data_IF_909959810442
#
_entry.id   IF_909959810442
#
_cell.length_a   1.000
_cell.length_b   1.000
_cell.length_c   1.000
_cell.angle_alpha   90.00
_cell.angle_beta   90.00
_cell.angle_gamma   90.00
#
_symmetry.space_group_name_H-M   'P 1'
#
loop_
_entity.id
_entity.type
_entity.pdbx_description
1 polymer ?
#
# COMPACT_ATOMS: atom_id res chain seq x y z
N UNK A 1 -5.27 26.95 0.12
CA UNK A 1 -4.13 25.61 0.52
C UNK A 1 -4.73 24.63 1.38
N UNK A 2 -5.28 22.85 0.81
CA UNK A 2 -5.26 21.83 1.66
C UNK A 2 -4.36 20.92 1.87
N UNK A 3 -3.76 20.45 2.92
CA UNK A 3 -2.47 19.41 3.11
C UNK A 3 -3.52 18.49 3.37
N UNK A 4 -3.56 17.24 2.53
CA UNK A 4 -3.87 15.93 3.02
C UNK A 4 -2.93 14.68 3.30
N UNK A 5 -3.54 13.86 4.17
CA UNK A 5 -2.69 12.52 4.57
C UNK A 5 -3.15 11.39 3.29
N UNK A 6 -1.94 11.04 2.18
CA UNK A 6 -2.41 10.13 1.30
C UNK A 6 -3.56 8.63 1.61
N UNK A 7 -2.96 8.25 2.94
CA UNK A 7 -3.72 7.27 3.48
C UNK A 7 -5.07 7.33 3.75
N UNK A 8 -5.50 8.57 4.05
CA UNK A 8 -7.14 9.51 3.92
C UNK A 8 -7.73 9.42 2.90
N UNK A 9 -6.67 9.30 1.97
CA UNK A 9 -7.51 10.12 0.77
C UNK A 9 -7.69 8.35 -0.08
N UNK A 10 -6.93 7.53 0.25
CA UNK A 10 -6.77 6.38 -0.27
C UNK A 10 -8.29 5.04 0.15
N UNK A 11 -8.62 5.91 1.64
CA UNK A 11 -9.79 5.32 2.66
C UNK A 11 -10.85 5.99 1.32
N UNK A 12 -10.85 7.62 1.42
CA UNK A 12 -12.08 7.97 0.52
C UNK A 12 -12.06 7.23 -1.23
N UNK A 13 -11.28 6.94 -1.63
CA UNK A 13 -10.80 6.26 -3.43
C UNK A 13 -11.87 4.97 -2.89
N UNK A 14 -11.64 4.72 -1.84
CA UNK A 14 -12.44 2.95 -1.29
C UNK A 14 -13.76 3.35 -1.60
N UNK A 15 -14.77 4.33 -1.00
CA UNK A 15 -16.13 4.96 -1.39
C UNK A 15 -17.11 4.80 -2.71
N UNK A 16 -16.04 4.30 -3.55
CA UNK A 16 -16.54 4.32 -5.23
C UNK A 16 -16.34 2.44 -5.30
N UNK A 17 -16.22 2.11 -4.28
CA UNK A 17 -16.31 0.63 -4.36
C UNK A 17 -17.80 -0.15 -4.22
N UNK A 18 -18.50 -1.09 -4.95
CA UNK A 18 -19.39 -1.42 -4.69
C UNK A 18 -19.64 -2.55 -3.82
N UNK A 19 -18.83 -2.69 -2.64
CA UNK A 19 -18.72 -3.37 -1.57
C UNK A 19 -18.71 -2.43 -0.78
N UNK A 20 -18.60 -1.17 -0.59
CA UNK A 20 -18.78 -0.12 0.35
C UNK A 20 -19.86 0.29 0.77
N UNK A 21 -20.75 -0.07 1.73
CA UNK A 21 -22.05 0.31 2.36
C UNK A 21 -21.95 2.16 3.31
N UNK A 22 -20.83 1.99 3.61
CA UNK A 22 -20.43 2.77 4.72
C UNK A 22 -19.53 3.67 4.48
N UNK A 23 -19.42 5.17 4.16
CA UNK A 23 -18.47 5.85 3.51
C UNK A 23 -17.86 6.28 5.00
N UNK A 24 -17.11 5.21 5.99
CA UNK A 24 -16.61 5.28 6.75
C UNK A 24 -14.99 5.79 6.99
N UNK A 25 -14.48 6.20 7.73
CA UNK A 25 -12.98 6.87 7.46
C UNK A 25 -11.97 6.46 8.50
N UNK A 26 -12.93 4.91 9.38
CA UNK A 26 -12.06 4.44 9.62
C UNK A 26 -11.45 2.68 9.26
N UNK A 27 -10.51 2.50 9.22
CA UNK A 27 -9.99 1.38 8.12
C UNK A 27 -8.02 1.30 8.38
N UNK A 28 -7.82 -0.03 7.62
CA UNK A 28 -6.29 0.02 7.79
C UNK A 28 -6.20 0.44 6.40
N UNK A 29 -5.08 0.78 5.65
CA UNK A 29 -4.56 1.12 4.94
C UNK A 29 -3.04 0.22 4.42
N UNK A 30 -3.21 -0.48 3.23
CA UNK A 30 -1.98 -1.25 2.77
C UNK A 30 -1.58 -0.18 1.40
N UNK A 31 -0.46 0.57 1.93
CA UNK A 31 0.07 1.33 -0.07
C UNK A 31 1.32 0.99 0.06
N UNK A 32 1.06 -0.31 -1.40
CA UNK A 32 2.12 -0.70 -1.84
C UNK A 32 3.01 0.12 -3.06
N UNK A 33 3.78 0.43 -3.00
CA UNK A 33 4.86 2.00 -3.86
C UNK A 33 5.50 0.78 -4.69
N UNK A 34 6.54 2.07 -5.16
CA UNK A 34 7.74 1.19 -5.63
C UNK A 34 8.44 0.71 -4.62
N UNK A 35 8.80 1.25 -3.93
CA UNK A 35 9.99 1.39 -2.67
C UNK A 35 10.36 0.60 -1.74
N UNK A 36 8.82 0.83 -0.95
CA UNK A 36 8.45 0.57 0.69
C UNK A 36 6.57 0.28 0.43
N UNK A 37 6.13 -0.54 1.35
CA UNK A 37 5.32 -0.49 1.55
C UNK A 37 4.50 -0.72 3.14
N UNK A 38 3.65 0.07 2.88
CA UNK A 38 3.15 0.93 4.42
C UNK A 38 1.84 0.38 4.51
N UNK A 39 1.29 0.28 5.72
CA UNK A 39 0.70 -0.40 6.76
C UNK A 39 0.18 0.88 7.84
N UNK A 40 -1.27 1.02 7.66
CA UNK A 40 -1.62 2.84 8.11
C UNK A 40 -2.86 2.42 8.30
N UNK A 41 -3.53 2.43 9.61
CA UNK A 41 -4.05 1.91 11.09
C UNK A 41 -4.91 4.17 10.87
N UNK A 42 -6.04 3.75 10.00
CA UNK A 42 -7.14 5.43 10.10
C UNK A 42 -7.99 5.08 11.06
N UNK A 43 -8.58 5.75 11.89
CA UNK A 43 -9.40 6.07 12.84
C UNK A 43 -9.84 7.30 12.68
N UNK A 44 -11.79 7.15 11.94
CA UNK A 44 -11.85 8.56 12.18
C UNK A 44 -11.93 9.74 11.42
N UNK A 45 -10.69 9.35 10.74
CA UNK A 45 -9.71 10.40 9.66
C UNK A 45 -8.66 10.56 10.22
N UNK A 46 -8.43 9.89 11.20
CA UNK A 46 -7.03 10.32 11.82
C UNK A 46 -6.29 9.36 12.02
N UNK A 47 -5.26 9.71 11.73
CA UNK A 47 -3.78 8.17 11.16
C UNK A 47 -3.58 8.09 12.55
N UNK A 48 -3.42 7.09 13.27
CA UNK A 48 -2.70 6.02 14.37
C UNK A 48 -1.10 6.06 14.48
N UNK A 49 -0.15 7.12 14.52
CA UNK A 49 1.10 7.11 14.20
C UNK A 49 1.79 5.96 14.74
N UNK A 50 1.29 5.85 16.24
CA UNK A 50 1.74 5.27 17.17
C UNK A 50 2.21 3.57 16.08
N UNK A 51 0.99 3.13 15.62
CA UNK A 51 0.55 1.85 15.09
C UNK A 51 1.23 1.36 13.16
N UNK A 52 1.68 2.57 12.99
CA UNK A 52 2.14 2.60 11.62
C UNK A 52 3.68 1.55 11.79
N UNK A 53 3.45 0.52 10.47
CA UNK A 53 4.50 -0.02 10.04
C UNK A 53 4.80 0.11 8.82
N UNK A 54 5.94 -0.27 7.92
CA UNK A 54 6.66 -0.06 7.28
C UNK A 54 7.39 -1.10 6.67
N UNK A 55 7.04 -2.09 5.78
CA UNK A 55 7.86 -3.04 5.26
C UNK A 55 8.75 -2.56 4.18
N UNK A 56 9.94 -2.97 4.19
CA UNK A 56 10.92 -2.82 3.19
C UNK A 56 11.06 -3.83 1.91
N UNK A 57 9.93 -4.20 1.23
CA UNK A 57 9.15 -4.89 0.51
C UNK A 57 8.29 -4.30 -0.21
N UNK A 58 8.49 -3.83 -1.89
CA UNK A 58 7.72 -3.26 -2.44
C UNK A 58 8.48 -3.51 -4.22
N UNK A 59 7.41 -2.76 -5.12
CA UNK A 59 7.59 -3.27 -6.37
C UNK A 59 8.55 -3.31 -7.03
N UNK A 60 9.62 -2.53 -6.36
CA UNK A 60 11.41 -2.63 -7.03
C UNK A 60 11.72 -3.88 -6.37
N UNK A 61 11.82 -4.24 -5.70
CA UNK A 61 12.22 -5.56 -4.51
C UNK A 61 11.91 -7.02 -5.92
N UNK A 62 10.14 -6.92 -6.12
CA UNK A 62 9.73 -7.80 -6.95
C UNK A 62 10.25 -7.61 -8.45
N UNK A 63 10.48 -6.82 -8.66
CA UNK A 63 11.30 -6.62 -10.40
C UNK A 63 12.76 -6.99 -10.18
N UNK A 64 13.24 -6.73 -9.45
CA UNK A 64 15.09 -7.43 -9.00
C UNK A 64 14.38 -8.89 -9.01
N UNK A 65 13.47 -9.25 -8.25
CA UNK A 65 13.49 -10.68 -7.96
C UNK A 65 13.16 -11.34 -9.25
N UNK A 66 12.06 -10.77 -10.23
CA UNK A 66 11.61 -11.35 -11.55
C UNK A 66 13.12 -11.29 -12.05
N UNK A 67 13.91 -10.19 -12.57
CA UNK A 67 14.85 -10.50 -12.97
C UNK A 67 16.06 -11.42 -12.59
N UNK A 68 16.12 -11.46 -11.47
CA UNK A 68 16.68 -12.43 -10.78
C UNK A 68 16.68 -14.14 -11.39
N UNK A 69 15.17 -14.53 -11.54
CA UNK A 69 15.09 -15.74 -12.20
C UNK A 69 15.10 -15.97 -13.73
N UNK A 70 14.87 -14.89 -14.26
CA UNK A 70 15.19 -14.40 -15.62
C UNK A 70 16.67 -14.87 -16.50
N UNK A 71 17.37 -14.19 -15.59
CA UNK A 71 18.67 -14.53 -15.57
C UNK A 71 19.41 -15.90 -15.26
N UNK A 72 18.84 -16.32 -13.91
CA UNK A 72 19.00 -17.59 -13.48
C UNK A 72 18.69 -18.68 -14.71
N UNK A 73 17.82 -18.46 -15.42
CA UNK A 73 17.63 -19.28 -16.58
C UNK A 73 18.07 -18.99 -17.89
N UNK A 74 18.63 -17.73 -18.27
CA UNK A 74 19.71 -17.69 -19.16
C UNK A 74 18.92 -16.89 -20.45
N UNK A 75 17.50 -16.47 -20.19
CA UNK A 75 16.28 -16.10 -20.81
C UNK A 75 17.24 -14.88 -21.71
N UNK A 76 16.87 -14.67 -23.27
CA UNK A 76 17.89 -13.93 -24.29
C UNK A 76 17.80 -12.19 -23.56
N UNK A 77 16.78 -11.89 -22.96
CA UNK A 77 16.46 -10.59 -21.94
C UNK A 77 16.15 -10.61 -20.69
N UNK A 78 16.71 -9.90 -20.28
CA UNK A 78 16.61 -9.73 -18.53
C UNK A 78 17.04 -8.40 -18.51
N UNK A 79 16.59 -7.60 -18.99
CA UNK A 79 16.87 -6.21 -18.56
C UNK A 79 15.51 -5.49 -17.79
N UNK A 80 15.96 -4.69 -17.15
CA UNK A 80 14.82 -4.67 -15.74
C UNK A 80 13.38 -3.87 -15.98
N UNK A 81 13.51 -3.27 -17.72
CA UNK A 81 12.00 -2.93 -18.21
C UNK A 81 11.70 -3.95 -18.77
N UNK A 82 12.02 -5.01 -19.23
CA UNK A 82 11.55 -6.36 -19.19
C UNK A 82 10.84 -7.22 -18.15
N UNK A 83 12.45 -7.04 -16.97
CA UNK A 83 11.33 -7.72 -15.53
C UNK A 83 10.29 -6.65 -15.28
N UNK A 84 9.84 -5.50 -15.72
CA UNK A 84 9.03 -4.48 -14.85
C UNK A 84 7.75 -5.30 -16.15
N UNK A 85 7.89 -5.09 -17.23
CA UNK A 85 6.76 -5.45 -17.91
C UNK A 85 6.27 -6.57 -17.82
N UNK A 86 7.15 -8.05 -17.70
CA UNK A 86 6.64 -9.43 -17.21
C UNK A 86 6.26 -9.34 -16.06
N UNK A 87 6.44 -8.52 -15.06
CA UNK A 87 5.76 -8.14 -13.78
C UNK A 87 4.37 -7.76 -13.61
N UNK A 88 3.97 -6.63 -14.88
CA UNK A 88 3.13 -6.17 -14.40
C UNK A 88 1.74 -6.97 -15.55
N UNK A 89 1.94 -7.68 -16.25
CA UNK A 89 1.41 -8.32 -17.54
C UNK A 89 0.98 -9.77 -16.98
N UNK A 90 2.09 -10.46 -16.08
CA UNK A 90 1.72 -12.00 -16.34
C UNK A 90 1.67 -12.05 -15.14
N UNK A 91 2.09 -11.54 -14.08
CA UNK A 91 2.04 -11.77 -12.14
C UNK A 91 0.60 -11.76 -11.89
N UNK A 92 0.00 -12.94 -10.83
CA UNK A 92 -0.38 -12.92 -10.15
C UNK A 92 -0.13 -14.01 -8.53
N UNK A 93 -1.18 -13.42 -7.76
CA UNK A 93 -1.37 -14.04 -6.38
C UNK A 93 -1.96 -15.68 -6.80
N UNK A 94 -1.05 -16.48 -6.14
CA UNK A 94 -1.98 -18.06 -6.10
C UNK A 94 -2.56 -18.03 -4.29
N UNK A 95 -3.32 -19.39 -4.72
CA UNK A 95 -3.86 -19.60 -3.25
C UNK A 95 -2.68 -20.43 -2.31
N UNK A 96 -2.20 -21.31 -2.93
CA UNK A 96 -1.51 -22.53 -2.82
C UNK A 96 -0.01 -22.58 -3.83
N UNK A 97 0.91 -21.93 -3.56
CA UNK A 97 2.46 -22.46 -4.19
C UNK A 97 3.07 -23.62 -4.62
N UNK A 98 2.65 -24.89 -4.00
CA UNK A 98 2.55 -26.39 -4.24
C UNK A 98 2.18 -26.72 -5.15
N UNK A 99 0.89 -26.13 -4.97
CA UNK A 99 -0.26 -26.81 -6.40
C UNK A 99 0.34 -25.97 -7.27
N UNK A 100 0.41 -25.16 -7.22
CA UNK A 100 0.76 -24.01 -8.25
C UNK A 100 2.16 -24.57 -9.29
N UNK A 101 3.58 -24.92 -8.35
CA UNK A 101 4.70 -25.32 -8.80
C UNK A 101 4.19 -26.64 -9.77
N UNK A 102 3.73 -27.49 -8.82
CA UNK A 102 3.10 -29.15 -9.75
C UNK A 102 2.33 -28.81 -11.05
N UNK A 103 1.93 -27.94 -11.22
CA UNK A 103 0.67 -27.85 -12.65
C UNK A 103 2.15 -26.82 -13.71
N UNK A 104 2.64 -26.32 -13.38
CA UNK A 104 3.90 -25.92 -14.33
C UNK A 104 5.10 -27.04 -14.76
N UNK A 105 5.27 -28.31 -13.39
CA UNK A 105 6.37 -29.06 -14.16
C UNK A 105 5.85 -30.18 -14.62
N UNK A 106 4.10 -30.72 -15.08
CA UNK A 106 3.60 -31.38 -15.52
C UNK A 106 3.43 -30.51 -16.75
N UNK A 107 3.17 -29.42 -17.16
CA UNK A 107 2.69 -28.67 -18.32
C UNK A 107 3.63 -27.41 -18.71
N UNK A 108 4.55 -28.00 -19.45
CA UNK A 108 5.54 -26.36 -19.84
C UNK A 108 4.72 -25.65 -20.76
N UNK A 109 3.52 -26.17 -21.26
CA UNK A 109 2.58 -25.49 -22.62
C UNK A 109 1.87 -24.25 -21.93
N UNK A 110 2.09 -23.90 -19.95
CA UNK A 110 1.71 -23.08 -19.40
C UNK A 110 2.57 -21.88 -19.00
N UNK A 111 3.94 -21.98 -19.77
CA UNK A 111 5.19 -20.72 -20.02
C UNK A 111 4.32 -19.62 -20.93
N UNK A 112 4.25 -18.87 -20.48
CA UNK A 112 3.49 -17.25 -21.22
C UNK A 112 4.82 -16.97 -22.20
N UNK A 113 4.67 -16.33 -23.15
CA UNK A 113 5.82 -16.15 -23.97
C UNK A 113 5.28 -14.23 -24.01
N UNK A 114 6.47 -13.77 -23.87
CA UNK A 114 6.68 -12.38 -24.07
C UNK A 114 7.39 -11.99 -25.44
N UNK A 115 7.10 -11.15 -25.68
CA UNK A 115 8.28 -10.29 -26.78
C UNK A 115 8.61 -9.13 -26.82
N UNK A 116 9.78 -8.93 -25.83
CA UNK A 116 10.21 -7.61 -26.60
C UNK A 116 10.83 -7.11 -28.15
N UNK A 117 10.82 -5.76 -28.15
CA UNK A 117 10.93 -5.21 -29.07
C UNK A 117 12.65 -4.43 -28.84
N UNK A 118 13.50 -4.73 -29.17
CA UNK A 118 14.92 -4.20 -29.08
C UNK A 118 14.63 -2.28 -30.02
N UNK A 119 15.56 -1.23 -29.39
CA UNK A 119 15.80 -0.33 -30.51
C UNK A 119 16.50 -0.58 -32.09
N UNK A 120 17.19 -1.65 -31.73
CA UNK A 120 17.92 -1.74 -33.08
C UNK A 120 16.43 -2.82 -34.18
N UNK A 121 15.08 -2.90 -33.79
CA UNK A 121 14.19 -3.67 -34.18
C UNK A 121 14.32 -5.36 -34.52
N UNK A 122 15.60 -5.60 -33.49
CA UNK A 122 15.19 -6.75 -33.30
C UNK A 122 14.23 -7.55 -32.40
N UNK A 123 13.63 -8.22 -32.43
CA UNK A 123 12.50 -8.83 -31.48
C UNK A 123 12.90 -10.15 -31.14
N UNK A 124 12.90 -10.82 -29.36
CA UNK A 124 13.43 -11.48 -29.06
C UNK A 124 12.20 -12.04 -27.76
N UNK A 125 12.14 -13.12 -28.03
CA UNK A 125 11.07 -14.24 -27.21
C UNK A 125 11.44 -14.43 -25.82
N UNK A 126 10.86 -14.27 -24.61
CA UNK A 126 11.12 -14.45 -23.20
C UNK A 126 9.78 -15.48 -22.76
N UNK A 127 10.64 -16.49 -22.26
CA UNK A 127 9.65 -17.82 -21.86
C UNK A 127 9.48 -16.93 -20.64
N UNK A 128 7.94 -17.11 -20.01
CA UNK A 128 7.62 -16.57 -18.73
C UNK A 128 7.04 -17.09 -17.92
N UNK A 129 8.02 -17.77 -17.09
CA UNK A 129 7.81 -18.81 -16.39
C UNK A 129 7.16 -18.97 -14.89
N UNK A 130 7.56 -19.65 -13.46
CA UNK A 130 7.01 -19.42 -12.54
C UNK A 130 7.25 -17.95 -11.75
N UNK A 131 8.00 -17.33 -11.96
CA UNK A 131 7.74 -16.05 -11.44
C UNK A 131 6.56 -15.43 -11.73
N UNK A 132 5.63 -15.61 -12.41
CA UNK A 132 4.46 -14.94 -12.41
C UNK A 132 3.90 -15.28 -11.28
N UNK A 133 3.89 -16.78 -10.51
CA UNK A 133 3.08 -16.49 -9.31
C UNK A 133 4.23 -16.17 -8.37
N UNK A 134 5.88 -16.66 -8.52
CA UNK A 134 6.15 -16.60 -7.15
C UNK A 134 6.93 -15.43 -7.10
N UNK A 135 6.54 -14.01 -8.03
CA UNK A 135 7.19 -13.08 -7.82
C UNK A 135 6.08 -12.20 -6.65
N UNK A 136 4.97 -12.18 -6.83
CA UNK A 136 4.23 -11.58 -5.80
C UNK A 136 3.97 -12.15 -4.69
N UNK A 137 4.56 -13.74 -4.29
CA UNK A 137 4.44 -14.42 -3.20
C UNK A 137 5.34 -13.62 -2.39
N UNK A 138 6.60 -13.11 -2.69
CA UNK A 138 7.07 -12.41 -1.71
C UNK A 138 6.99 -11.56 -0.12
N UNK A 139 4.99 -11.13 -0.70
CA UNK A 139 4.27 -10.73 0.23
C UNK A 139 4.14 -11.69 1.56
N UNK A 140 3.66 -12.52 0.77
CA UNK A 140 3.23 -13.91 1.93
C UNK A 140 4.28 -14.98 2.16
N UNK A 141 5.48 -14.95 1.71
CA UNK A 141 6.44 -15.37 2.04
C UNK A 141 7.78 -14.60 2.13
N UNK A 142 8.08 -13.59 2.37
CA UNK A 142 9.03 -12.65 2.08
C UNK A 142 10.75 -13.45 2.14
N UNK A 143 11.16 -14.68 3.08
CA UNK A 143 12.10 -15.48 3.02
C UNK A 143 12.54 -16.01 2.06
N UNK A 144 11.85 -15.92 0.78
CA UNK A 144 12.13 -16.26 -0.68
C UNK A 144 12.89 -15.40 -0.93
N UNK A 145 13.13 -14.04 -1.02
CA UNK A 145 14.07 -13.02 -1.15
C UNK A 145 14.94 -12.85 -0.64
N UNK A 146 14.12 -12.29 0.82
CA UNK A 146 15.48 -11.07 1.71
C UNK A 146 15.32 -12.15 2.87
N UNK A 147 16.40 -12.29 3.43
CA UNK A 147 17.06 -12.80 4.61
C UNK A 147 16.75 -12.71 6.25
N UNK A 148 16.53 -10.97 5.68
CA UNK A 148 16.81 -9.59 6.65
C UNK A 148 14.65 -9.26 7.33
N UNK A 149 14.40 -9.37 6.63
CA UNK A 149 12.42 -9.41 6.33
C UNK A 149 11.80 -10.72 6.53
N UNK A 150 11.67 -10.95 7.84
CA UNK A 150 10.57 -12.80 7.73
C UNK A 150 9.40 -12.96 8.00
N UNK A 151 8.65 -11.75 8.01
CA UNK A 151 7.37 -11.15 8.79
C UNK A 151 6.86 -11.20 7.11
N UNK A 152 5.50 -11.98 6.73
CA UNK A 152 4.32 -11.96 6.00
C UNK A 152 3.69 -11.00 6.25
N UNK A 153 3.11 -10.00 5.27
CA UNK A 153 2.36 -9.02 4.61
C UNK A 153 1.11 -9.28 6.14
N UNK A 154 0.25 -10.36 5.67
CA UNK A 154 -1.17 -10.86 6.74
C UNK A 154 -0.63 -10.64 8.19
N UNK A 155 0.44 -10.79 8.62
CA UNK A 155 1.36 -10.73 10.14
C UNK A 155 1.33 -9.48 10.41
N UNK A 156 1.96 -8.76 9.25
CA UNK A 156 1.97 -6.96 9.82
C UNK A 156 0.63 -6.60 9.79
N UNK A 157 0.42 -6.74 9.33
CA UNK A 157 -1.14 -6.00 9.10
C UNK A 157 -2.13 -6.48 10.51
N UNK A 158 -2.34 -7.29 10.58
CA UNK A 158 -2.64 -8.26 12.05
C UNK A 158 -2.21 -7.46 13.55
N UNK A 159 -0.52 -6.98 13.11
CA UNK A 159 0.06 -6.62 14.64
C UNK A 159 0.18 -4.90 14.86
N UNK A 160 -0.08 -4.26 13.66
CA UNK A 160 -0.73 -3.23 13.40
C UNK A 160 -2.06 -2.36 13.84
N UNK A 161 -3.12 -3.74 13.29
CA UNK A 161 -4.36 -3.52 14.00
C UNK A 161 -4.47 -3.45 15.56
N UNK A 162 -3.41 -5.11 16.04
CA UNK A 162 -3.78 -5.34 17.62
C UNK A 162 -2.90 -4.08 18.30
N UNK A 163 -1.62 -3.25 17.75
CA UNK A 163 -1.43 -2.42 18.63
C UNK A 163 -1.97 -1.00 18.48
N UNK A 164 -3.20 -0.31 17.72
CA UNK A 164 -4.20 0.31 18.06
C UNK A 164 -4.91 0.16 18.99
N UNK A 165 -5.62 1.32 19.48
CA UNK A 165 -6.64 1.40 20.52
C UNK A 165 -7.77 -0.13 20.31
N UNK A 166 -7.97 -0.62 21.43
CA UNK A 166 -8.90 -1.47 21.35
C UNK A 166 -10.70 -1.51 20.35
N UNK A 167 -11.23 0.23 21.01
CA UNK A 167 -12.17 0.19 20.46
C UNK A 167 -12.46 0.55 19.10
N UNK A 168 -11.50 0.99 18.49
CA UNK A 168 -10.92 0.89 17.08
C UNK A 168 -11.02 -0.43 15.89
N UNK A 169 -9.92 -1.37 16.46
CA UNK A 169 -9.85 -2.46 15.93
C UNK A 169 -10.99 -2.89 14.85
N UNK A 170 -12.26 -3.24 15.63
CA UNK A 170 -13.08 -3.59 14.68
C UNK A 170 -13.06 -2.96 13.51
N UNK A 171 -13.19 -1.65 13.27
CA UNK A 171 -13.69 -0.84 12.23
C UNK A 171 -12.72 -1.27 11.23
N UNK A 172 -10.81 -1.25 12.02
CA UNK A 172 -9.67 -1.18 11.26
C UNK A 172 -9.99 -2.99 10.63
N UNK A 173 -10.19 -4.04 11.15
CA UNK A 173 -10.66 -4.79 10.28
C UNK A 173 -11.59 -5.25 9.49
N UNK A 174 -13.03 -4.62 9.70
CA UNK A 174 -13.97 -4.63 7.98
C UNK A 174 -13.68 -3.66 7.19
N UNK A 175 -12.30 -2.34 7.47
CA UNK A 175 -12.44 -1.86 6.12
C UNK A 175 -10.97 -1.84 6.06
N UNK A 176 -10.63 -3.05 5.45
CA UNK A 176 -8.98 -2.97 4.91
C UNK A 176 -8.45 -2.52 3.15
N UNK A 177 -8.14 -1.17 3.22
CA UNK A 177 -8.16 -0.70 1.34
C UNK A 177 -6.53 -0.95 1.20
N UNK A 178 -6.91 -1.42 0.12
CA UNK A 178 -5.15 -1.65 -0.90
C UNK A 178 -5.06 -0.36 -2.01
N UNK A 179 -4.21 0.45 -1.89
CA UNK A 179 -3.94 1.19 -2.21
C UNK A 179 -1.63 0.64 -2.88
N UNK A 180 -1.95 1.62 -3.87
CA UNK A 180 -0.31 1.53 -4.78
C UNK A 180 -0.51 0.59 -5.97
N UNK A 181 0.38 0.42 -7.24
CA UNK A 181 0.38 -0.69 -8.25
C UNK A 181 0.74 -1.63 -7.92
N UNK A 182 1.53 -1.68 -6.40
CA UNK A 182 1.95 -3.56 -6.11
C UNK A 182 1.09 -4.65 -5.59
N UNK A 183 0.13 -3.52 -5.15
CA UNK A 183 -1.40 -4.41 -4.56
C UNK A 183 -1.89 -4.62 -5.78
N UNK A 184 -2.05 -4.15 -7.14
CA UNK A 184 -2.91 -4.47 -8.24
C UNK A 184 -2.91 -5.78 -8.71
N UNK A 185 -2.28 -6.91 -8.08
CA UNK A 185 -2.08 -8.42 -8.41
C UNK A 185 -3.32 -9.26 -8.73
N UNK A 186 -3.95 -10.19 -9.27
CA UNK A 186 -4.86 -10.58 -9.61
C UNK A 186 -4.76 -11.45 -8.21
N UNK A 187 -6.56 -11.91 -7.47
CA UNK A 187 -6.38 -12.55 -6.02
C UNK A 187 -5.49 -11.99 -5.33
N UNK A 188 -4.40 -10.84 -4.72
CA UNK A 188 -3.89 -10.29 -3.97
C UNK A 188 -4.73 -10.26 -2.97
N UNK A 189 -6.07 -8.92 -2.97
CA UNK A 189 -6.83 -8.70 -2.05
C UNK A 189 -7.42 -10.23 -1.67
N UNK A 190 -7.86 -10.95 -2.24
CA UNK A 190 -8.79 -11.97 -1.55
C UNK A 190 -7.61 -13.52 -0.71
N UNK A 191 -6.40 -13.79 -1.64
CA UNK A 191 -5.35 -14.23 -0.72
C UNK A 191 -5.24 -13.44 1.16
N UNK A 192 -4.91 -12.24 0.94
CA UNK A 192 -4.63 -11.54 1.94
C UNK A 192 -5.85 -11.44 3.35
N UNK A 193 -7.29 -11.12 2.69
CA UNK A 193 -8.41 -11.37 3.60
C UNK A 193 -8.53 -12.73 4.32
N UNK A 194 -8.25 -13.95 3.07
CA UNK A 194 -7.86 -15.01 3.55
C UNK A 194 -6.92 -15.49 4.59
N UNK A 195 -5.67 -15.08 4.78
CA UNK A 195 -4.74 -14.94 5.23
C UNK A 195 -4.97 -14.71 6.61
N UNK A 196 -4.99 -12.93 6.98
CA UNK A 196 -5.94 -12.54 7.69
C UNK A 196 -6.88 -12.83 8.83
N UNK A 197 -7.63 -13.54 8.25
CA UNK A 197 -9.23 -13.93 8.74
C UNK A 197 -8.70 -15.62 9.34
N UNK A 198 -7.65 -16.15 8.67
CA UNK A 198 -7.06 -17.62 9.30
C UNK A 198 -6.60 -16.94 10.97
N UNK A 199 -5.74 -15.62 10.94
CA UNK A 199 -4.82 -15.30 12.00
C UNK A 199 -5.94 -15.01 12.92
N UNK A 200 -7.00 -14.19 12.57
CA UNK A 200 -7.83 -13.50 13.43
C UNK A 200 -8.69 -14.69 14.47
N UNK A 201 -9.01 -15.86 13.42
CA UNK A 201 -10.11 -16.91 14.00
C UNK A 201 -9.54 -17.56 14.88
N UNK A 202 -8.31 -17.79 14.45
CA UNK A 202 -6.94 -19.01 15.35
C UNK A 202 -7.15 -17.74 16.69
N UNK A 203 -6.58 -16.95 16.69
CA UNK A 203 -6.67 -15.81 18.04
C UNK A 203 -8.39 -16.12 18.86
N UNK A 204 -9.46 -15.40 18.08
CA UNK A 204 -10.87 -15.71 18.77
C UNK A 204 -10.93 -17.23 19.08
N UNK A 205 -10.55 -18.25 18.48
CA UNK A 205 -10.52 -19.70 19.03
C UNK A 205 -9.32 -19.93 20.48
N UNK A 206 -8.61 -19.42 20.03
CA UNK A 206 -7.30 -19.79 21.07
C UNK A 206 -8.15 -18.87 22.63
N UNK A 207 -8.52 -17.69 22.43
CA UNK A 207 -9.05 -16.92 23.59
C UNK A 207 -10.46 -17.62 23.80
N UNK A 208 -11.33 -18.41 23.48
CA UNK A 208 -12.42 -19.52 23.94
C UNK A 208 -12.34 -20.09 24.60
N UNK A 209 -11.19 -20.80 24.55
CA UNK A 209 -10.38 -22.28 24.95
C UNK A 209 -10.40 -21.75 26.68
N UNK A 210 -9.61 -20.33 26.53
CA UNK A 210 -9.45 -20.18 27.73
C UNK A 210 -10.15 -19.14 28.70
N UNK A 211 -11.02 -19.23 27.85
CA UNK A 211 -12.38 -18.66 28.58
C UNK A 211 -13.56 -19.87 29.24
N UNK A 212 -13.18 -20.75 29.09
CA UNK A 212 -14.27 -21.83 29.48
C UNK A 212 -14.92 -21.90 28.15
N UNK A 213 -14.80 -21.27 27.27
CA UNK A 213 -16.08 -22.05 26.17
C UNK A 213 -17.05 -20.50 25.73
N UNK A 214 -16.63 -19.49 26.33
CA UNK A 214 -17.37 -18.47 26.54
C UNK A 214 -17.41 -18.05 24.61
N UNK A 215 -18.33 -17.83 23.53
CA UNK A 215 -18.24 -17.90 22.35
C UNK A 215 -17.88 -15.86 22.22
N UNK A 216 -17.61 -16.20 21.15
CA UNK A 216 -17.20 -14.50 20.85
C UNK A 216 -17.87 -14.40 19.81
N UNK A 217 -18.89 -12.81 19.04
CA UNK A 217 -19.58 -12.72 18.54
C UNK A 217 -18.76 -12.75 16.84
N UNK A 218 -17.58 -13.22 16.71
CA UNK A 218 -16.80 -13.23 16.13
C UNK A 218 -15.96 -11.51 15.63
N UNK A 219 -15.52 -11.68 14.49
CA UNK A 219 -14.63 -10.68 13.67
C UNK A 219 -15.09 -10.34 12.47
N UNK A 220 -15.69 -9.55 11.71
CA UNK A 220 -15.66 -9.49 9.90
C UNK A 220 -14.09 -8.77 9.86
N UNK A 221 -13.72 -9.68 8.54
CA UNK A 221 -12.02 -9.23 7.87
C UNK A 221 -12.52 -8.80 6.26
N UNK A 222 -12.73 -7.92 6.49
CA UNK A 222 -13.21 -7.46 4.56
C UNK A 222 -11.27 -6.57 3.70
N UNK A 223 -11.52 -6.94 2.96
CA UNK A 223 -10.59 -6.27 2.13
C UNK A 223 -10.85 -5.63 0.59
N UNK A 224 -11.21 -4.60 0.66
CA UNK A 224 -11.83 -3.55 -0.19
C UNK A 224 -10.31 -3.08 -1.60
N UNK A 225 -10.82 -4.39 -2.55
CA UNK A 225 -10.19 -3.05 -3.56
C UNK A 225 -11.38 -2.52 -4.56
N UNK A 226 -10.53 -1.39 -5.22
CA UNK A 226 -10.92 -0.29 -6.18
C UNK A 226 -10.38 -0.41 -7.57
N UNK A 227 -11.19 -0.37 -8.56
CA UNK A 227 -10.83 0.11 -9.79
C UNK A 227 -9.39 1.23 -10.23
N UNK A 228 -9.46 1.76 -9.22
CA UNK A 228 -8.90 3.54 -8.76
C UNK A 228 -7.55 3.47 -8.05
N UNK A 229 -7.09 1.98 -7.63
CA UNK A 229 -6.56 1.54 -6.62
C UNK A 229 -4.77 2.16 -7.31
N UNK A 230 -4.42 2.04 -8.43
CA UNK A 230 -3.26 2.73 -8.92
C UNK A 230 -2.96 4.20 -8.48
N UNK A 231 -3.90 4.99 -8.43
CA UNK A 231 -3.90 6.51 -8.21
C UNK A 231 -5.05 6.75 -6.72
N UNK A 232 -5.31 5.93 -5.81
CA UNK A 232 -6.44 5.93 -4.76
C UNK A 232 -5.75 7.06 -4.30
N UNK A 233 -4.90 8.10 -3.85
CA UNK A 233 -4.44 8.95 -3.20
C UNK A 233 -5.14 10.19 -3.80
N UNK A 234 -4.74 10.41 -5.36
CA UNK A 234 -5.67 11.21 -5.92
C UNK A 234 -6.80 11.50 -6.50
N UNK A 235 -7.63 10.26 -6.71
CA UNK A 235 -9.10 10.31 -6.90
C UNK A 235 -9.52 10.48 -5.43
N UNK A 236 -9.51 9.97 -4.43
CA UNK A 236 -9.74 10.46 -3.44
C UNK A 236 -9.54 12.07 -3.43
N UNK A 237 -8.51 12.18 -3.25
CA UNK A 237 -8.07 13.99 -3.49
C UNK A 237 -9.30 14.33 -3.79
N UNK A 238 -9.58 14.33 -5.63
CA UNK A 238 -10.32 14.54 -6.24
C UNK A 238 -11.96 14.21 -5.54
N UNK A 239 -12.30 13.49 -5.03
CA UNK A 239 -13.18 13.08 -4.43
C UNK A 239 -13.67 14.25 -3.38
N UNK A 240 -12.86 14.19 -2.07
CA UNK A 240 -12.95 14.88 -1.56
C UNK A 240 -13.32 16.70 -1.76
N UNK A 241 -12.38 16.99 -2.92
CA UNK A 241 -12.59 18.28 -3.28
C UNK A 241 -13.76 18.63 -4.35
N UNK A 242 -14.69 17.74 -4.18
CA UNK A 242 -15.76 18.25 -4.73
C UNK A 242 -16.90 18.31 -4.06
N UNK A 243 -16.65 18.14 -2.73
CA UNK A 243 -17.57 17.95 -1.46
C UNK A 243 -17.40 19.83 -1.20
N UNK A 244 -18.64 20.14 -1.11
CA UNK A 244 -19.40 21.75 -0.97
C UNK A 244 -18.63 22.13 0.36
N UNK A 245 -18.46 21.21 1.36
CA UNK A 245 -17.38 21.53 2.56
C UNK A 245 -15.94 21.72 2.14
N UNK A 246 -15.25 21.18 1.35
CA UNK A 246 -14.01 21.18 0.84
C UNK A 246 -13.25 22.57 1.76
N UNK A 247 -14.08 24.03 0.53
CA UNK A 247 -13.77 25.33 0.99
C UNK A 247 -13.51 25.76 2.79
N UNK A 248 -14.10 25.24 3.18
CA UNK A 248 -13.87 25.74 4.29
C UNK A 248 -12.78 24.79 5.28
N UNK A 249 -12.35 24.25 5.22
CA UNK A 249 -11.32 23.38 5.64
C UNK A 249 -10.15 23.32 4.42
N UNK A 250 -9.94 24.60 3.96
CA UNK A 250 -8.66 25.30 2.98
C UNK A 250 -8.41 26.67 4.00
N UNK A 251 -7.07 26.66 3.82
CA UNK A 251 -6.26 28.05 3.92
C UNK A 251 -6.33 28.96 3.25
N UNK A 252 -6.51 29.95 3.21
CA UNK A 252 -6.19 31.08 2.54
C UNK A 252 -4.85 31.45 2.25
N UNK A 253 -4.60 32.22 1.40
CA UNK A 253 -3.09 32.42 1.29
C UNK A 253 -2.88 33.79 2.16
N UNK A 254 -4.00 34.23 2.53
CA UNK A 254 -3.58 35.44 3.54
C UNK A 254 -3.33 34.68 5.05
N UNK A 255 -3.94 33.91 5.47
CA UNK A 255 -3.78 33.35 6.63
C UNK A 255 -2.46 32.20 6.43
N UNK A 256 -1.85 31.65 5.13
CA UNK A 256 -0.69 30.56 5.33
C UNK A 256 0.04 31.91 5.45
N UNK A 257 0.48 33.05 4.81
CA UNK A 257 1.20 34.13 5.26
C UNK A 257 0.98 34.60 6.54
N UNK A 258 -0.19 34.81 7.22
CA UNK A 258 0.39 34.79 8.49
C UNK A 258 0.69 33.56 9.89
N UNK A 259 0.22 32.72 9.03
CA UNK A 259 0.66 31.40 10.05
C UNK A 259 2.48 31.23 9.76
N UNK A 260 3.08 31.11 8.89
CA UNK A 260 4.15 31.11 9.07
C UNK A 260 5.25 32.30 9.21
N UNK A 261 4.82 33.50 9.20
CA UNK A 261 5.57 34.34 10.09
C UNK A 261 5.20 34.16 11.22
N UNK A 262 4.17 33.65 11.99
CA UNK A 262 4.05 33.44 13.40
C UNK A 262 5.27 32.28 13.97
N UNK A 263 4.84 30.94 13.27
CA UNK A 263 6.06 30.50 13.26
C UNK A 263 7.31 30.73 12.93
N UNK A 264 7.57 31.41 12.14
CA UNK A 264 8.86 32.27 12.20
C UNK A 264 9.52 32.84 13.52
N UNK A 265 8.33 33.55 13.99
CA UNK A 265 8.85 34.60 15.10
C UNK A 265 8.76 33.73 16.57
N UNK A 266 8.24 32.62 16.80
CA UNK A 266 8.40 31.78 17.55
C UNK A 266 9.83 31.27 18.00
N UNK A 267 10.24 31.25 16.58
CA UNK A 267 11.82 30.62 16.52
C UNK A 267 12.86 31.71 16.68
N UNK A 268 12.17 32.84 16.35
CA UNK A 268 13.05 34.25 16.96
C UNK A 268 13.27 34.49 19.04
N UNK A 269 12.33 34.22 19.66
CA UNK A 269 11.91 34.44 20.92
C UNK A 269 12.26 33.08 21.72
N UNK A 270 12.99 32.10 21.05
CA UNK A 270 13.35 31.06 22.13
C UNK A 270 15.05 30.77 21.65
N UNK A 271 15.89 31.36 22.60
CA UNK A 271 17.05 30.41 22.41
C UNK A 271 17.60 29.42 22.22
N UNK A 272 16.96 29.11 21.42
CA UNK A 272 16.80 26.92 21.03
C UNK A 272 18.27 26.88 20.43
N UNK A 273 19.10 26.12 21.02
CA UNK A 273 20.90 25.92 20.64
C UNK A 273 20.75 25.97 19.20
N UNK A 274 21.74 25.78 18.15
CA UNK A 274 21.26 26.40 16.81
C UNK A 274 21.30 24.92 15.93
N UNK A 275 21.67 23.50 17.27
CA UNK A 275 21.32 22.27 16.46
C UNK A 275 19.94 22.17 16.07
N UNK A 276 19.38 22.60 16.61
CA UNK A 276 17.73 22.16 16.51
C UNK A 276 17.46 23.06 15.26
N UNK A 277 17.63 24.35 14.68
CA UNK A 277 17.21 24.34 13.77
C UNK A 277 17.57 23.94 12.37
N UNK A 278 18.73 22.88 12.11
CA UNK A 278 19.06 22.00 11.47
C UNK A 278 18.47 20.49 11.16
N UNK A 279 18.18 19.99 12.27
CA UNK A 279 17.61 18.75 12.75
C UNK A 279 16.03 18.79 12.59
N UNK A 280 15.67 20.21 12.89
CA UNK A 280 13.99 19.76 12.82
C UNK A 280 13.94 20.18 11.35
N UNK A 281 14.49 20.70 10.31
CA UNK A 281 14.56 21.52 8.84
C UNK A 281 14.37 19.68 8.23
N UNK A 282 15.88 18.82 8.54
CA UNK A 282 15.93 17.63 8.18
C UNK A 282 15.11 16.83 8.86
N UNK A 283 14.28 16.16 9.88
CA UNK A 283 13.24 15.76 10.29
C UNK A 283 11.78 16.47 9.26
N UNK A 284 11.80 17.49 9.43
CA UNK A 284 10.88 18.35 8.60
C UNK A 284 10.86 17.53 7.24
N UNK A 285 11.69 17.77 6.62
CA UNK A 285 12.26 17.25 4.71
C UNK A 285 11.97 16.35 4.72
N UNK A 286 12.45 15.61 5.87
CA UNK A 286 11.96 14.15 5.59
C UNK A 286 10.76 12.90 6.10
N UNK A 287 9.78 13.82 6.81
CA UNK A 287 8.60 13.61 6.81
C UNK A 287 7.39 14.25 5.81
N UNK A 288 7.87 15.38 5.55
CA UNK A 288 7.50 16.63 4.47
C UNK A 288 6.95 16.06 3.42
N UNK A 289 8.39 15.22 2.58
CA UNK A 289 8.28 14.93 1.24
C UNK A 289 7.75 13.97 0.81
N UNK A 290 7.47 12.59 1.85
CA UNK A 290 7.45 11.24 1.37
C UNK A 290 5.31 11.11 1.99
N UNK A 291 4.62 12.04 2.03
CA UNK A 291 3.67 11.39 2.99
C UNK A 291 2.13 11.87 2.73
N UNK A 292 2.64 13.46 2.42
CA UNK A 292 1.56 14.53 1.61
C UNK A 292 1.30 15.19 0.14
N UNK A 293 -0.10 15.23 -0.11
CA UNK A 293 -0.20 15.88 -1.10
C UNK A 293 -0.86 17.27 -0.95
N UNK A 294 -0.04 18.24 -1.80
CA UNK A 294 -0.57 19.48 -1.98
C UNK A 294 -1.29 20.06 -2.79
N UNK A 295 -2.70 20.47 -2.01
CA UNK A 295 -3.61 20.53 -3.49
C UNK A 295 -3.45 22.31 -3.64
N UNK A 296 -3.58 22.87 -4.68
CA UNK A 296 -3.20 24.12 -4.76
C UNK A 296 -4.39 24.54 -5.74
N UNK A 297 -5.54 25.43 -5.27
CA UNK A 297 -6.32 25.48 -5.71
C UNK A 297 -6.46 26.76 -7.00
N UNK A 298 -5.40 27.60 -7.24
CA UNK A 298 -5.17 28.69 -7.65
C UNK A 298 -4.72 27.91 -9.42
N UNK A 299 -4.35 27.17 -9.71
CA UNK A 299 -4.03 26.04 -10.91
C UNK A 299 -5.44 25.60 -11.79
N UNK A 300 -6.21 26.09 -11.36
CA UNK A 300 -7.73 25.21 -12.05
C UNK A 300 -8.19 26.03 -12.96
N UNK A 301 -8.15 27.11 -13.28
CA UNK A 301 -8.47 27.83 -14.31
C UNK A 301 -7.74 27.74 -15.22
N UNK A 302 -6.49 27.15 -15.55
CA UNK A 302 -5.90 26.67 -16.87
C UNK A 302 -5.67 25.67 -17.81
N UNK A 303 -6.51 24.70 -17.17
CA UNK A 303 -6.65 23.31 -17.99
C UNK A 303 -8.52 23.13 -18.33
N UNK A 304 -9.31 24.99 -18.55
CA UNK A 304 -10.44 24.46 -18.91
C UNK A 304 -10.52 25.31 -19.89
N UNK A 305 -9.91 26.01 -20.28
CA UNK A 305 -9.66 26.48 -22.18
C UNK A 305 -8.84 25.86 -22.68
#
# INVERSE_FOLDING_TARGET
MYIAVQAVLALAASWTSSKVQDRSLTGTVIDSGDGVTHVIPVAEGYVIGSSIKSIPIAGRDITYFVQSLLRDRGEPDSSLKTAQEIKEEYCYVCPDIVKEFSKYDRDRTRFAQHVVSHPNGRQVTVDVGYERFLAPEIFFNPEIYSSDFLTPLPVVVDGVIQQSPIDVRRGLYKNIVLSGGSTLYKDFGRRLQRDIKQLVDARIRASEVRSGGARSGGLDVSVITHKRQRHGPWFGGSLLGQTPEFRSYCHTKAEVRRIVYCIGTMTNNITVPRIWTQHCAKICSAWWTRWLLIYDIDDQESLFN
#
